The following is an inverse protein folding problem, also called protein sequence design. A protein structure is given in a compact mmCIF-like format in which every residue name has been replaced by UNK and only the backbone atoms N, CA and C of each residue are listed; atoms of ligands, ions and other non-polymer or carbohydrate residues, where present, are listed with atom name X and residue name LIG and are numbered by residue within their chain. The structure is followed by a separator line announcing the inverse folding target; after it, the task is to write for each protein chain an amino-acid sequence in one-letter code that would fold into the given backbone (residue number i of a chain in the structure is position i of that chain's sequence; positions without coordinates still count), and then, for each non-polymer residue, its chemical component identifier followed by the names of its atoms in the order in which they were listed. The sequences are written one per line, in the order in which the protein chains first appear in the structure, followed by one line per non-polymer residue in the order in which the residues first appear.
data_IF_731003162180
#
_entry.id   IF_731003162180
#
_cell.length_a   1.000
_cell.length_b   1.000
_cell.length_c   1.000
_cell.angle_alpha   90.00
_cell.angle_beta   90.00
_cell.angle_gamma   90.00
#
_symmetry.space_group_name_H-M   'P 1'
#
loop_
_entity.id
_entity.type
_entity.pdbx_description
1 polymer ?
2 non-polymer ?
3 non-polymer ?
4 non-polymer ?
5 non-polymer ?
6 water ?
#
# COMPACT_ATOMS: atom_id res chain seq x y z
N UNK A 1 2.13 -21.85 0.46
CA UNK A 1 3.46 -21.24 0.81
C UNK A 1 4.14 -22.13 1.87
N UNK A 2 5.39 -22.52 1.63
CA UNK A 2 6.16 -23.34 2.60
C UNK A 2 6.59 -22.49 3.79
N UNK A 3 6.93 -21.23 3.47
CA UNK A 3 7.30 -20.20 4.47
C UNK A 3 6.17 -19.94 5.45
N UNK A 4 4.94 -19.92 4.93
CA UNK A 4 3.72 -19.75 5.73
C UNK A 4 3.38 -21.04 6.49
N UNK A 5 3.68 -22.19 5.87
CA UNK A 5 3.53 -23.51 6.52
C UNK A 5 4.41 -23.63 7.76
N UNK A 6 5.63 -23.10 7.65
CA UNK A 6 6.58 -23.06 8.78
C UNK A 6 6.09 -22.12 9.89
N UNK A 7 5.42 -21.04 9.50
CA UNK A 7 4.89 -20.06 10.44
C UNK A 7 3.74 -20.66 11.26
N UNK A 8 2.84 -21.36 10.57
CA UNK A 8 1.71 -22.08 11.21
C UNK A 8 2.26 -22.99 12.29
N UNK A 9 3.23 -23.83 11.91
CA UNK A 9 3.91 -24.75 12.86
C UNK A 9 4.51 -23.98 14.03
N UNK A 10 5.21 -22.87 13.73
CA UNK A 10 5.84 -22.03 14.77
C UNK A 10 4.84 -21.48 15.79
N UNK A 11 3.73 -20.93 15.29
CA UNK A 11 2.68 -20.38 16.16
C UNK A 11 2.03 -21.44 17.05
N UNK A 12 1.87 -22.65 16.52
CA UNK A 12 1.27 -23.77 17.26
C UNK A 12 2.20 -24.31 18.35
N UNK A 13 3.50 -24.40 18.05
CA UNK A 13 4.50 -24.82 19.06
C UNK A 13 4.59 -23.76 20.17
N UNK A 14 4.27 -22.51 19.81
CA UNK A 14 4.24 -21.38 20.77
C UNK A 14 2.87 -21.18 21.44
N UNK A 15 2.01 -22.19 21.33
CA UNK A 15 0.70 -22.20 22.00
C UNK A 15 -0.45 -21.44 21.38
N UNK A 16 -0.22 -20.73 20.27
CA UNK A 16 -1.30 -20.00 19.60
C UNK A 16 -2.13 -21.04 18.82
N UNK A 17 -3.39 -21.18 19.21
CA UNK A 17 -4.32 -22.17 18.60
C UNK A 17 -5.15 -21.55 17.48
N UNK A 18 -5.50 -22.36 16.45
CA UNK A 18 -6.30 -21.86 15.34
C UNK A 18 -7.77 -21.69 15.73
N UNK A 19 -8.46 -20.73 15.10
CA UNK A 19 -9.87 -20.50 15.36
C UNK A 19 -10.66 -20.44 14.06
N UNK A 20 -11.84 -21.07 14.09
CA UNK A 20 -12.74 -21.19 12.93
C UNK A 20 -13.71 -20.02 12.82
N UNK A 21 -13.86 -19.53 11.60
CA UNK A 21 -14.75 -18.40 11.30
C UNK A 21 -15.61 -18.73 10.07
N UNK A 22 -16.84 -18.25 10.05
CA UNK A 22 -17.75 -18.43 8.89
C UNK A 22 -18.07 -17.10 8.17
N UNK A 23 -18.84 -17.16 7.09
CA UNK A 23 -19.21 -15.96 6.28
C UNK A 23 -19.89 -14.84 7.11
N UNK A 24 -19.64 -13.60 6.71
CA UNK A 24 -20.09 -12.34 7.37
C UNK A 24 -19.54 -12.11 8.81
N UNK A 25 -18.71 -13.05 9.29
CA UNK A 25 -18.17 -13.01 10.64
C UNK A 25 -16.90 -12.17 10.65
N UNK A 26 -16.77 -11.31 11.67
CA UNK A 26 -15.63 -10.39 11.78
C UNK A 26 -14.54 -10.96 12.69
N UNK A 27 -13.33 -11.10 12.16
CA UNK A 27 -12.17 -11.56 12.94
C UNK A 27 -11.87 -10.46 13.95
N UNK A 28 -11.75 -9.24 13.43
CA UNK A 28 -11.65 -8.03 14.27
C UNK A 28 -12.53 -6.93 13.68
N UNK A 29 -12.89 -5.97 14.52
CA UNK A 29 -13.68 -4.83 14.07
C UNK A 29 -12.98 -3.50 14.40
N UNK A 30 -13.47 -2.44 13.77
CA UNK A 30 -12.92 -1.06 13.96
C UNK A 30 -12.91 -0.46 15.38
N UNK A 31 -13.78 -0.95 16.26
CA UNK A 31 -13.89 -0.40 17.60
C UNK A 31 -13.10 -1.18 18.64
N UNK A 32 -12.44 -2.27 18.22
CA UNK A 32 -11.66 -3.10 19.14
C UNK A 32 -10.40 -2.34 19.53
N UNK A 33 -10.23 -2.03 20.84
CA UNK A 33 -9.00 -1.35 21.28
C UNK A 33 -7.79 -2.27 21.33
N UNK A 34 -8.02 -3.58 21.25
CA UNK A 34 -6.94 -4.56 21.23
C UNK A 34 -6.46 -4.66 19.79
N UNK A 35 -5.16 -4.45 19.59
CA UNK A 35 -4.57 -4.57 18.26
C UNK A 35 -4.10 -6.01 18.11
N UNK A 36 -4.19 -6.53 16.88
CA UNK A 36 -3.84 -7.92 16.60
C UNK A 36 -2.92 -8.09 15.40
N UNK A 37 -2.45 -9.31 15.27
CA UNK A 37 -1.75 -9.80 14.10
C UNK A 37 -2.54 -11.03 13.69
N UNK A 38 -3.25 -10.92 12.57
CA UNK A 38 -4.10 -12.00 12.08
C UNK A 38 -3.36 -12.79 11.02
N UNK A 39 -2.94 -13.99 11.38
CA UNK A 39 -2.34 -14.90 10.41
C UNK A 39 -3.48 -15.67 9.79
N UNK A 40 -4.00 -15.12 8.70
CA UNK A 40 -5.08 -15.77 7.93
C UNK A 40 -4.42 -16.93 7.24
N UNK A 41 -4.72 -18.15 7.68
CA UNK A 41 -4.11 -19.37 7.12
C UNK A 41 -4.84 -19.87 5.89
N UNK A 42 -6.15 -20.04 6.02
CA UNK A 42 -7.00 -20.53 4.94
C UNK A 42 -8.31 -19.74 4.92
N UNK A 43 -8.77 -19.43 3.71
CA UNK A 43 -10.02 -18.68 3.50
C UNK A 43 -9.80 -17.39 2.75
N UNK A 44 -10.88 -16.65 2.57
CA UNK A 44 -10.86 -15.37 1.89
C UNK A 44 -11.53 -14.34 2.82
N UNK A 45 -10.94 -13.15 2.87
CA UNK A 45 -11.44 -12.07 3.71
C UNK A 45 -11.42 -10.75 2.98
N UNK A 46 -12.13 -9.78 3.55
CA UNK A 46 -12.10 -8.40 3.04
C UNK A 46 -11.88 -7.43 4.20
N UNK A 47 -11.12 -6.39 3.91
CA UNK A 47 -10.77 -5.35 4.88
C UNK A 47 -11.72 -4.21 4.57
N UNK A 48 -12.69 -3.96 5.46
CA UNK A 48 -13.67 -2.89 5.25
C UNK A 48 -13.48 -1.73 6.20
N UNK A 49 -14.23 -0.66 5.92
CA UNK A 49 -14.23 0.56 6.71
C UNK A 49 -15.63 1.15 6.72
N UNK A 50 -16.08 1.52 7.92
CA UNK A 50 -17.41 2.13 8.07
C UNK A 50 -17.25 3.61 8.26
N UNK A 51 -17.80 4.35 7.32
CA UNK A 51 -17.81 5.80 7.35
C UNK A 51 -18.74 6.27 8.45
N UNK A 52 -18.48 7.44 9.01
CA UNK A 52 -19.28 7.95 10.15
C UNK A 52 -20.80 7.93 9.91
N UNK A 53 -21.19 8.09 8.63
CA UNK A 53 -22.62 8.00 8.19
C UNK A 53 -23.19 6.56 8.05
N UNK A 54 -22.33 5.56 8.23
CA UNK A 54 -22.71 4.13 8.33
C UNK A 54 -22.46 3.29 7.07
N UNK A 55 -22.08 3.94 5.97
CA UNK A 55 -21.87 3.25 4.70
C UNK A 55 -20.55 2.43 4.70
N UNK A 56 -20.69 1.18 4.30
CA UNK A 56 -19.60 0.19 4.30
C UNK A 56 -18.75 0.30 3.03
N UNK A 57 -17.43 0.42 3.21
CA UNK A 57 -16.49 0.54 2.10
C UNK A 57 -15.57 -0.68 2.10
N UNK A 58 -15.53 -1.38 0.97
CA UNK A 58 -14.63 -2.52 0.78
C UNK A 58 -13.30 -1.96 0.32
N UNK A 59 -12.23 -2.20 1.07
CA UNK A 59 -10.90 -1.63 0.76
C UNK A 59 -9.88 -2.55 0.16
N UNK A 60 -9.84 -3.78 0.63
CA UNK A 60 -8.83 -4.76 0.20
C UNK A 60 -9.32 -6.15 0.51
N UNK A 61 -8.90 -7.11 -0.31
CA UNK A 61 -9.22 -8.53 -0.12
C UNK A 61 -7.94 -9.30 0.17
N UNK A 62 -7.99 -10.22 1.13
CA UNK A 62 -6.83 -11.09 1.46
C UNK A 62 -7.21 -12.56 1.34
N UNK A 63 -6.27 -13.36 0.85
CA UNK A 63 -6.44 -14.81 0.67
C UNK A 63 -5.64 -15.56 1.74
N UNK A 64 -6.10 -16.76 2.08
CA UNK A 64 -5.39 -17.63 3.10
C UNK A 64 -4.14 -18.10 2.39
N UNK A 65 -2.89 -17.81 2.69
CA UNK A 65 -2.07 -17.41 3.81
C UNK A 65 -1.55 -16.03 3.62
N UNK A 66 -1.68 -15.28 4.68
CA UNK A 66 -1.23 -13.93 4.70
C UNK A 66 -1.39 -13.41 6.10
N UNK A 67 -0.66 -12.36 6.40
CA UNK A 67 -0.79 -11.68 7.68
C UNK A 67 -1.40 -10.29 7.50
N UNK A 68 -2.29 -9.97 8.45
CA UNK A 68 -3.00 -8.69 8.50
C UNK A 68 -2.80 -8.18 9.92
N UNK A 69 -2.28 -6.96 10.05
CA UNK A 69 -2.02 -6.34 11.36
C UNK A 69 -2.79 -5.06 11.55
N UNK A 70 -3.54 -5.01 12.63
CA UNK A 70 -4.30 -3.81 13.01
C UNK A 70 -3.48 -2.84 13.86
N UNK A 71 -2.26 -3.25 14.26
CA UNK A 71 -1.38 -2.42 15.09
C UNK A 71 0.08 -2.36 14.65
N UNK A 72 0.75 -1.25 14.98
CA UNK A 72 2.19 -1.08 14.70
C UNK A 72 2.95 -1.95 15.70
N UNK A 73 3.99 -2.62 15.22
CA UNK A 73 4.75 -3.59 16.05
C UNK A 73 5.46 -3.02 17.29
N UNK A 74 6.12 -1.87 17.16
CA UNK A 74 6.87 -1.27 18.26
C UNK A 74 5.97 -0.38 19.10
N UNK A 75 5.35 0.65 18.51
CA UNK A 75 4.54 1.56 19.32
C UNK A 75 3.27 0.90 19.86
N UNK A 76 2.81 -0.16 19.18
CA UNK A 76 1.58 -0.89 19.55
C UNK A 76 0.34 0.03 19.53
N UNK A 77 0.17 0.78 18.45
CA UNK A 77 -0.98 1.70 18.26
C UNK A 77 -1.75 1.31 16.99
N UNK A 78 -3.03 1.66 16.93
CA UNK A 78 -3.83 1.28 15.77
C UNK A 78 -3.22 1.81 14.50
N UNK A 79 -3.16 0.94 13.50
CA UNK A 79 -2.68 1.31 12.17
C UNK A 79 -3.85 1.97 11.39
N UNK A 80 -5.08 1.69 11.83
CA UNK A 80 -6.29 2.24 11.24
C UNK A 80 -7.55 1.60 11.81
N UNK A 81 -8.68 2.26 11.62
CA UNK A 81 -9.96 1.75 12.13
C UNK A 81 -10.67 0.95 11.03
N UNK A 82 -10.34 -0.34 10.99
CA UNK A 82 -10.86 -1.28 9.99
C UNK A 82 -11.55 -2.49 10.61
N UNK A 83 -12.26 -3.23 9.76
CA UNK A 83 -12.92 -4.49 10.11
C UNK A 83 -12.34 -5.54 9.19
N UNK A 84 -12.11 -6.73 9.70
CA UNK A 84 -11.64 -7.84 8.84
C UNK A 84 -12.76 -8.87 8.80
N UNK A 85 -13.58 -8.74 7.77
CA UNK A 85 -14.75 -9.59 7.55
C UNK A 85 -14.42 -10.83 6.73
N UNK A 86 -15.01 -11.96 7.10
CA UNK A 86 -14.84 -13.21 6.32
C UNK A 86 -15.87 -13.22 5.19
N UNK A 87 -15.40 -13.57 4.00
CA UNK A 87 -16.27 -13.66 2.78
C UNK A 87 -16.47 -15.07 2.23
N UNK A 88 -15.52 -15.97 2.47
CA UNK A 88 -15.67 -17.37 2.08
C UNK A 88 -16.62 -18.09 3.05
N UNK A 89 -17.08 -19.27 2.67
CA UNK A 89 -18.01 -20.07 3.53
C UNK A 89 -17.41 -20.30 4.91
N UNK A 90 -16.16 -20.75 4.92
CA UNK A 90 -15.40 -21.00 6.13
C UNK A 90 -13.98 -20.43 6.00
N UNK A 91 -13.41 -20.05 7.15
CA UNK A 91 -12.04 -19.53 7.21
C UNK A 91 -11.36 -19.93 8.53
N UNK A 92 -10.06 -20.23 8.43
CA UNK A 92 -9.21 -20.58 9.58
C UNK A 92 -8.21 -19.45 9.77
N UNK A 93 -8.00 -19.04 11.02
CA UNK A 93 -7.06 -17.96 11.33
C UNK A 93 -6.53 -18.04 12.74
N UNK A 94 -5.28 -17.62 12.90
CA UNK A 94 -4.62 -17.55 14.19
C UNK A 94 -4.65 -16.09 14.60
N UNK A 95 -5.42 -15.81 15.64
CA UNK A 95 -5.56 -14.46 16.16
C UNK A 95 -4.55 -14.32 17.29
N UNK A 96 -3.60 -13.41 17.11
CA UNK A 96 -2.56 -13.17 18.12
C UNK A 96 -2.55 -11.67 18.48
N UNK A 97 -2.45 -11.37 19.78
CA UNK A 97 -2.32 -9.97 20.24
C UNK A 97 -1.02 -9.39 19.71
N UNK A 98 -1.03 -8.10 19.38
CA UNK A 98 0.15 -7.44 18.79
C UNK A 98 1.46 -7.57 19.62
N UNK A 99 1.35 -7.40 20.95
CA UNK A 99 2.48 -7.53 21.88
C UNK A 99 3.07 -8.93 21.85
N UNK A 100 2.19 -9.93 21.75
CA UNK A 100 2.60 -11.33 21.64
C UNK A 100 3.50 -11.46 20.41
N UNK A 101 3.02 -10.95 19.26
CA UNK A 101 3.80 -10.99 18.01
C UNK A 101 5.17 -10.38 18.18
N UNK A 102 5.20 -9.21 18.80
CA UNK A 102 6.46 -8.51 19.04
C UNK A 102 7.49 -9.45 19.66
N UNK A 103 7.10 -10.14 20.74
CA UNK A 103 8.01 -11.07 21.44
C UNK A 103 8.27 -12.33 20.60
N UNK A 104 7.26 -12.80 19.86
CA UNK A 104 7.39 -14.01 19.03
C UNK A 104 8.37 -13.85 17.89
N UNK A 105 8.26 -12.74 17.16
CA UNK A 105 9.17 -12.47 16.04
C UNK A 105 10.59 -12.16 16.54
N UNK A 106 10.69 -11.53 17.71
CA UNK A 106 11.99 -11.23 18.33
C UNK A 106 12.84 -12.47 18.63
N UNK A 107 12.20 -13.64 18.73
CA UNK A 107 12.88 -14.91 19.03
C UNK A 107 13.06 -15.89 17.82
N UNK A 108 12.61 -15.48 16.64
CA UNK A 108 12.85 -16.23 15.39
C UNK A 108 12.87 -15.30 14.15
N UNK A 109 14.07 -15.02 13.66
CA UNK A 109 14.29 -14.11 12.49
C UNK A 109 13.80 -14.56 11.13
N UNK A 110 13.82 -15.87 10.88
CA UNK A 110 13.26 -16.41 9.64
C UNK A 110 11.80 -15.97 9.50
N UNK A 111 11.07 -16.02 10.62
CA UNK A 111 9.65 -15.64 10.64
C UNK A 111 9.44 -14.14 10.66
N UNK A 112 10.40 -13.40 11.19
CA UNK A 112 10.32 -11.93 11.20
C UNK A 112 10.36 -11.54 9.70
N UNK A 113 11.35 -12.08 8.98
CA UNK A 113 11.51 -11.86 7.54
C UNK A 113 10.27 -12.26 6.71
N UNK A 114 9.64 -13.39 7.05
CA UNK A 114 8.43 -13.84 6.32
C UNK A 114 7.30 -12.80 6.40
N UNK A 115 7.00 -12.37 7.61
CA UNK A 115 5.95 -11.36 7.88
C UNK A 115 6.32 -9.98 7.30
N UNK A 116 7.59 -9.64 7.39
CA UNK A 116 8.11 -8.40 6.83
C UNK A 116 7.88 -8.39 5.30
N UNK A 117 8.07 -9.54 4.66
CA UNK A 117 7.87 -9.66 3.20
C UNK A 117 6.40 -9.39 2.91
N UNK A 118 5.52 -10.02 3.70
CA UNK A 118 4.08 -9.90 3.48
C UNK A 118 3.70 -8.44 3.33
N UNK A 119 4.32 -7.59 4.13
CA UNK A 119 4.07 -6.15 4.02
C UNK A 119 4.61 -5.58 2.72
N UNK A 120 5.83 -5.99 2.38
CA UNK A 120 6.45 -5.59 1.10
C UNK A 120 5.55 -6.01 -0.07
N UNK A 121 4.96 -7.21 0.07
CA UNK A 121 4.05 -7.79 -0.94
C UNK A 121 2.87 -6.82 -1.09
N UNK A 122 2.22 -6.53 0.03
CA UNK A 122 1.09 -5.58 0.10
C UNK A 122 1.39 -4.23 -0.52
N UNK A 123 2.52 -3.62 -0.13
CA UNK A 123 2.92 -2.30 -0.64
C UNK A 123 3.05 -2.29 -2.16
N UNK A 124 3.74 -3.28 -2.71
CA UNK A 124 3.98 -3.35 -4.16
C UNK A 124 2.73 -3.70 -4.96
N UNK A 125 1.85 -4.52 -4.36
CA UNK A 125 0.55 -4.88 -4.96
C UNK A 125 -0.29 -3.62 -5.18
N UNK A 126 -0.34 -2.79 -4.15
CA UNK A 126 -1.10 -1.52 -4.17
C UNK A 126 -0.58 -0.59 -5.27
N UNK A 127 0.76 -0.47 -5.35
CA UNK A 127 1.42 0.35 -6.40
C UNK A 127 1.18 -0.18 -7.82
N UNK A 128 1.03 -1.51 -7.93
CA UNK A 128 0.76 -2.15 -9.21
C UNK A 128 -0.66 -1.85 -9.66
N UNK A 129 -1.62 -2.10 -8.77
CA UNK A 129 -3.05 -1.75 -8.97
C UNK A 129 -3.15 -0.30 -9.42
N UNK A 130 -2.49 0.57 -8.67
CA UNK A 130 -2.52 2.00 -8.92
C UNK A 130 -1.93 2.39 -10.26
N UNK A 131 -0.82 1.78 -10.64
CA UNK A 131 -0.20 2.06 -11.95
C UNK A 131 -1.17 1.74 -13.09
N UNK A 132 -1.74 0.54 -13.02
CA UNK A 132 -2.71 0.06 -14.02
C UNK A 132 -3.97 0.91 -14.07
N UNK A 133 -4.41 1.40 -12.92
CA UNK A 133 -5.55 2.31 -12.86
C UNK A 133 -5.21 3.66 -13.49
N UNK A 134 -4.00 4.15 -13.21
CA UNK A 134 -3.55 5.43 -13.75
C UNK A 134 -3.46 5.44 -15.29
N UNK A 135 -3.07 4.32 -15.88
CA UNK A 135 -2.91 4.21 -17.36
C UNK A 135 -4.25 3.94 -18.05
N UNK A 136 -4.91 2.87 -17.63
CA UNK A 136 -6.15 2.39 -18.26
C UNK A 136 -7.47 2.70 -17.52
N UNK A 137 -7.41 3.49 -16.46
CA UNK A 137 -8.63 3.84 -15.69
C UNK A 137 -9.27 2.61 -15.07
N UNK A 138 -10.59 2.58 -14.95
CA UNK A 138 -11.25 1.38 -14.41
C UNK A 138 -11.10 0.12 -15.30
N UNK A 139 -10.81 0.29 -16.61
CA UNK A 139 -10.54 -0.87 -17.49
C UNK A 139 -9.32 -1.61 -16.94
N UNK A 140 -8.30 -0.85 -16.53
CA UNK A 140 -7.10 -1.41 -15.89
C UNK A 140 -7.43 -2.06 -14.56
N UNK A 141 -8.28 -1.41 -13.77
CA UNK A 141 -8.76 -1.95 -12.48
C UNK A 141 -9.49 -3.28 -12.63
N UNK A 142 -10.41 -3.36 -13.60
CA UNK A 142 -11.20 -4.59 -13.81
C UNK A 142 -10.34 -5.74 -14.37
N UNK A 143 -9.58 -5.47 -15.44
CA UNK A 143 -8.68 -6.49 -16.01
C UNK A 143 -7.75 -7.01 -14.92
N UNK A 144 -7.26 -6.09 -14.11
CA UNK A 144 -6.43 -6.41 -12.94
C UNK A 144 -7.13 -7.35 -11.96
N UNK A 145 -8.36 -7.02 -11.56
CA UNK A 145 -9.09 -7.89 -10.62
C UNK A 145 -9.42 -9.26 -11.28
N UNK A 146 -9.74 -9.25 -12.58
CA UNK A 146 -10.01 -10.50 -13.32
C UNK A 146 -8.74 -11.35 -13.45
N UNK A 147 -7.59 -10.68 -13.65
CA UNK A 147 -6.29 -11.36 -13.76
C UNK A 147 -5.92 -12.06 -12.47
N UNK A 148 -6.12 -11.38 -11.34
CA UNK A 148 -5.91 -11.93 -9.99
C UNK A 148 -6.77 -13.18 -9.84
N UNK A 149 -8.07 -13.01 -10.09
CA UNK A 149 -9.05 -14.13 -10.05
C UNK A 149 -8.58 -15.30 -10.92
N UNK A 150 -8.08 -14.98 -12.11
CA UNK A 150 -7.60 -15.99 -13.05
C UNK A 150 -6.42 -16.77 -12.47
N UNK A 151 -5.34 -16.08 -12.16
CA UNK A 151 -4.13 -16.74 -11.67
C UNK A 151 -4.31 -17.53 -10.35
N UNK A 152 -5.04 -16.95 -9.41
CA UNK A 152 -5.21 -17.56 -8.08
C UNK A 152 -6.20 -18.73 -8.07
N UNK A 153 -7.29 -18.62 -8.83
CA UNK A 153 -8.37 -19.66 -8.85
C UNK A 153 -8.68 -20.22 -10.24
N UNK A 154 -7.74 -20.11 -11.16
CA UNK A 154 -7.95 -20.56 -12.55
C UNK A 154 -7.31 -21.88 -12.88
N UNK A 155 -8.01 -22.67 -13.71
CA UNK A 155 -7.50 -23.96 -14.20
C UNK A 155 -7.91 -24.12 -15.67
N UNK A 156 -6.99 -24.63 -16.48
CA UNK A 156 -7.25 -24.86 -17.91
C UNK A 156 -8.12 -26.07 -18.15
N UNK A 157 -9.20 -25.85 -18.91
CA UNK A 157 -10.09 -26.91 -19.39
C UNK A 157 -10.70 -26.43 -20.73
N UNK A 158 -11.08 -27.37 -21.65
CA UNK A 158 -11.52 -27.12 -23.06
C UNK A 158 -12.12 -25.76 -23.38
N UNK A 159 -13.08 -25.35 -22.57
CA UNK A 159 -13.73 -24.05 -22.68
C UNK A 159 -12.96 -23.06 -21.78
N UNK A 160 -11.83 -22.58 -22.28
CA UNK A 160 -10.96 -21.58 -21.59
C UNK A 160 -10.46 -21.90 -20.18
N UNK A 161 -10.23 -20.84 -19.41
CA UNK A 161 -9.74 -20.94 -18.02
C UNK A 161 -10.91 -20.72 -17.06
N UNK A 162 -11.28 -21.77 -16.33
CA UNK A 162 -12.41 -21.72 -15.39
C UNK A 162 -12.05 -21.05 -14.06
N UNK A 163 -12.85 -20.05 -13.67
CA UNK A 163 -12.75 -19.39 -12.37
C UNK A 163 -13.46 -20.31 -11.36
N UNK A 164 -12.67 -20.96 -10.50
CA UNK A 164 -13.19 -21.94 -9.51
C UNK A 164 -13.57 -21.31 -8.16
N UNK A 165 -14.20 -20.15 -8.22
CA UNK A 165 -14.71 -19.46 -7.04
C UNK A 165 -16.18 -19.77 -6.98
N UNK A 166 -16.64 -20.38 -5.88
CA UNK A 166 -18.06 -20.66 -5.71
C UNK A 166 -18.79 -19.35 -5.95
N UNK A 167 -19.52 -19.29 -7.05
CA UNK A 167 -20.39 -18.14 -7.42
C UNK A 167 -20.93 -17.27 -6.28
N UNK A 168 -21.18 -17.88 -5.12
CA UNK A 168 -21.60 -17.16 -3.90
C UNK A 168 -20.56 -16.11 -3.47
N UNK A 169 -19.29 -16.43 -3.65
CA UNK A 169 -18.18 -15.51 -3.36
C UNK A 169 -18.03 -14.51 -4.53
N UNK A 170 -18.42 -14.94 -5.73
CA UNK A 170 -18.43 -14.06 -6.93
C UNK A 170 -19.54 -12.99 -6.88
N UNK A 171 -20.50 -13.09 -5.96
CA UNK A 171 -21.50 -12.03 -5.75
C UNK A 171 -20.91 -10.96 -4.81
N UNK A 172 -19.88 -11.33 -4.03
CA UNK A 172 -19.13 -10.37 -3.19
C UNK A 172 -18.37 -9.40 -4.13
N UNK A 173 -18.09 -9.86 -5.37
CA UNK A 173 -17.53 -9.07 -6.49
C UNK A 173 -16.66 -7.89 -6.07
N UNK A 184 -21.14 4.11 -12.90
CA UNK A 184 -21.94 3.52 -13.97
C UNK A 184 -21.12 2.88 -15.05
N UNK A 185 -21.02 1.57 -14.95
CA UNK A 185 -20.76 0.71 -16.09
C UNK A 185 -20.39 -0.72 -15.80
N UNK A 186 -21.42 -1.52 -16.05
CA UNK A 186 -21.33 -2.93 -16.19
C UNK A 186 -20.84 -3.12 -17.69
N UNK A 187 -20.72 -2.00 -18.43
CA UNK A 187 -20.34 -1.89 -19.88
C UNK A 187 -18.91 -2.43 -20.26
N UNK A 188 -17.83 -2.10 -19.51
CA UNK A 188 -16.47 -2.74 -19.71
C UNK A 188 -16.67 -4.25 -19.79
N UNK A 189 -17.26 -4.80 -18.72
CA UNK A 189 -17.57 -6.24 -18.60
C UNK A 189 -18.41 -6.73 -19.82
N UNK A 190 -19.33 -5.87 -20.30
CA UNK A 190 -20.13 -6.16 -21.51
C UNK A 190 -19.22 -6.30 -22.73
N UNK A 191 -18.31 -5.33 -22.89
CA UNK A 191 -17.33 -5.30 -23.99
C UNK A 191 -16.43 -6.56 -23.96
N UNK A 192 -15.97 -6.93 -22.75
CA UNK A 192 -15.13 -8.15 -22.54
C UNK A 192 -15.90 -9.42 -22.95
N UNK A 193 -17.18 -9.49 -22.56
CA UNK A 193 -18.08 -10.60 -22.95
C UNK A 193 -18.32 -10.65 -24.48
N UNK A 194 -18.42 -9.48 -25.10
CA UNK A 194 -18.62 -9.32 -26.57
C UNK A 194 -17.39 -9.78 -27.38
N UNK A 195 -16.20 -9.39 -26.90
CA UNK A 195 -14.92 -9.73 -27.55
C UNK A 195 -14.39 -11.15 -27.30
N UNK A 196 -15.14 -11.95 -26.53
CA UNK A 196 -14.74 -13.33 -26.16
C UNK A 196 -13.40 -13.33 -25.39
N UNK A 197 -13.34 -12.43 -24.42
CA UNK A 197 -12.23 -12.31 -23.46
C UNK A 197 -12.62 -13.14 -22.25
N UNK A 198 -13.90 -13.01 -21.88
CA UNK A 198 -14.52 -13.76 -20.78
C UNK A 198 -15.88 -14.28 -21.27
N UNK A 199 -16.41 -15.31 -20.62
CA UNK A 199 -17.76 -15.90 -20.96
C UNK A 199 -18.51 -16.46 -19.72
N UNK A 200 -19.85 -16.26 -19.66
CA UNK A 200 -20.71 -16.62 -18.46
C UNK A 200 -21.86 -17.66 -18.70
N UNK A 201 -21.48 -18.85 -19.15
CA UNK A 201 -22.22 -20.17 -19.07
C UNK A 201 -21.24 -20.76 -18.06
N UNK A 202 -21.27 -21.76 -17.25
CA UNK A 202 -22.20 -22.70 -17.04
C UNK A 202 -22.60 -22.84 -15.57
N UNK A 203 -22.74 -22.02 -14.58
CA UNK A 203 -22.47 -20.75 -13.95
C UNK A 203 -21.04 -20.63 -13.48
N UNK A 204 -20.19 -20.14 -14.35
CA UNK A 204 -18.84 -19.84 -14.01
C UNK A 204 -18.36 -18.83 -15.00
N UNK A 205 -17.27 -18.24 -14.62
CA UNK A 205 -16.69 -17.13 -15.27
C UNK A 205 -15.47 -17.75 -15.96
N UNK A 206 -15.38 -17.62 -17.28
CA UNK A 206 -14.24 -18.20 -18.02
C UNK A 206 -13.35 -17.12 -18.59
N UNK A 207 -12.12 -17.51 -18.94
CA UNK A 207 -11.17 -16.59 -19.58
C UNK A 207 -10.68 -17.24 -20.87
N UNK A 208 -11.01 -16.59 -21.97
CA UNK A 208 -10.68 -17.03 -23.33
C UNK A 208 -9.49 -16.26 -23.94
N UNK A 209 -9.27 -15.03 -23.46
CA UNK A 209 -8.22 -14.14 -23.95
C UNK A 209 -7.48 -13.55 -22.73
N UNK A 210 -6.67 -14.38 -22.10
CA UNK A 210 -5.85 -13.95 -20.96
C UNK A 210 -4.94 -12.74 -21.31
N UNK A 211 -4.56 -12.64 -22.59
CA UNK A 211 -3.71 -11.55 -23.10
C UNK A 211 -4.37 -10.16 -22.95
N UNK A 212 -5.68 -10.09 -23.14
CA UNK A 212 -6.44 -8.84 -23.03
C UNK A 212 -6.34 -8.27 -21.60
N UNK A 213 -6.44 -9.17 -20.63
CA UNK A 213 -6.37 -8.79 -19.23
C UNK A 213 -4.97 -8.31 -18.88
N UNK A 214 -3.97 -9.04 -19.34
CA UNK A 214 -2.55 -8.69 -19.12
C UNK A 214 -2.18 -7.37 -19.82
N UNK A 215 -2.83 -7.10 -20.95
CA UNK A 215 -2.61 -5.85 -21.70
C UNK A 215 -2.93 -4.62 -20.85
N UNK A 216 -4.17 -4.57 -20.36
CA UNK A 216 -4.69 -3.42 -19.60
C UNK A 216 -4.37 -3.40 -18.10
N UNK A 217 -3.83 -4.49 -17.56
CA UNK A 217 -3.36 -4.53 -16.15
C UNK A 217 -1.95 -5.13 -16.12
N UNK A 218 -0.99 -4.47 -16.82
CA UNK A 218 0.36 -5.01 -17.00
C UNK A 218 1.27 -4.96 -15.78
N UNK A 219 1.17 -3.93 -14.95
CA UNK A 219 2.00 -3.84 -13.72
C UNK A 219 1.47 -4.82 -12.65
N UNK A 220 0.17 -5.15 -12.71
CA UNK A 220 -0.39 -6.13 -11.75
C UNK A 220 0.14 -7.53 -12.14
N UNK A 221 0.17 -7.79 -13.45
CA UNK A 221 0.71 -9.05 -13.99
C UNK A 221 2.17 -9.24 -13.55
N UNK A 222 2.95 -8.16 -13.68
CA UNK A 222 4.35 -8.13 -13.25
C UNK A 222 4.47 -8.47 -11.76
N UNK A 223 3.57 -7.91 -10.96
CA UNK A 223 3.57 -8.17 -9.52
C UNK A 223 3.34 -9.64 -9.23
N UNK A 224 2.36 -10.24 -9.90
CA UNK A 224 2.06 -11.65 -9.71
C UNK A 224 3.23 -12.55 -10.16
N UNK A 225 3.96 -12.11 -11.19
CA UNK A 225 5.13 -12.84 -11.69
C UNK A 225 6.25 -12.89 -10.66
N UNK A 226 6.47 -11.76 -9.99
CA UNK A 226 7.51 -11.63 -8.95
C UNK A 226 7.07 -12.09 -7.55
N UNK A 227 5.81 -11.81 -7.19
CA UNK A 227 5.27 -12.16 -5.86
C UNK A 227 4.86 -13.64 -5.73
N UNK A 228 4.28 -14.19 -6.81
CA UNK A 228 3.81 -15.59 -6.84
C UNK A 228 4.27 -16.28 -8.16
N UNK A 229 5.60 -16.44 -8.37
CA UNK A 229 6.13 -16.99 -9.64
C UNK A 229 5.66 -18.39 -10.06
N UNK A 230 5.63 -19.33 -9.12
CA UNK A 230 5.20 -20.72 -9.41
C UNK A 230 3.78 -20.72 -9.97
N UNK A 231 2.87 -20.05 -9.24
CA UNK A 231 1.46 -19.88 -9.66
C UNK A 231 1.32 -19.16 -11.02
N UNK A 232 2.15 -18.14 -11.25
CA UNK A 232 2.12 -17.37 -12.51
C UNK A 232 2.49 -18.25 -13.70
N UNK A 233 3.57 -19.02 -13.54
CA UNK A 233 4.03 -19.93 -14.60
C UNK A 233 3.08 -21.09 -14.91
N UNK A 234 2.07 -21.28 -14.06
CA UNK A 234 1.09 -22.36 -14.21
C UNK A 234 0.18 -22.09 -15.44
N UNK A 235 -0.34 -20.85 -15.54
CA UNK A 235 -1.22 -20.45 -16.67
C UNK A 235 -0.50 -19.68 -17.80
N UNK A 236 0.84 -19.54 -17.69
CA UNK A 236 1.67 -18.88 -18.71
C UNK A 236 2.67 -19.86 -19.30
N UNK B 1 12.37 13.63 12.55
CA UNK B 1 12.20 13.05 13.94
C UNK B 1 13.17 11.84 14.20
N UNK B 2 13.05 11.11 15.33
CA UNK B 2 14.23 10.38 15.90
C UNK B 2 14.63 8.89 15.68
N UNK B 3 13.69 7.98 15.82
CA UNK B 3 13.87 6.53 15.52
C UNK B 3 14.71 6.39 14.22
N UNK B 4 14.49 7.33 13.30
CA UNK B 4 15.23 7.45 12.03
C UNK B 4 16.63 8.04 12.23
N UNK B 5 16.75 9.01 13.15
CA UNK B 5 18.06 9.58 13.53
C UNK B 5 18.98 8.49 14.11
N UNK B 6 18.41 7.58 14.90
CA UNK B 6 19.15 6.44 15.49
C UNK B 6 19.60 5.45 14.39
N UNK B 7 18.79 5.32 13.35
CA UNK B 7 19.08 4.44 12.21
C UNK B 7 20.25 4.99 11.39
N UNK B 8 20.22 6.30 11.12
CA UNK B 8 21.29 7.04 10.43
C UNK B 8 22.63 6.75 11.14
N UNK B 9 22.65 6.98 12.46
CA UNK B 9 23.83 6.70 13.29
C UNK B 9 24.27 5.24 13.15
N UNK B 10 23.31 4.32 13.24
CA UNK B 10 23.55 2.88 13.12
C UNK B 10 24.23 2.50 11.80
N UNK B 11 23.65 2.98 10.69
CA UNK B 11 24.21 2.76 9.33
C UNK B 11 25.64 3.28 9.17
N UNK B 12 25.93 4.43 9.77
CA UNK B 12 27.26 5.07 9.70
C UNK B 12 28.31 4.31 10.52
N UNK B 13 27.92 3.87 11.72
CA UNK B 13 28.82 3.06 12.57
C UNK B 13 29.12 1.71 11.89
N UNK B 14 28.18 1.27 11.05
CA UNK B 14 28.32 0.03 10.26
C UNK B 14 28.96 0.25 8.87
N UNK B 15 29.58 1.42 8.68
CA UNK B 15 30.32 1.75 7.45
C UNK B 15 29.55 2.22 6.22
N UNK B 16 28.21 2.24 6.29
CA UNK B 16 27.41 2.70 5.15
C UNK B 16 27.48 4.23 5.14
N UNK B 17 28.06 4.79 4.08
CA UNK B 17 28.28 6.24 3.97
C UNK B 17 27.14 6.92 3.17
N UNK B 18 26.77 8.18 3.52
CA UNK B 18 25.72 8.88 2.77
C UNK B 18 26.16 9.34 1.39
N UNK B 19 25.22 9.41 0.46
CA UNK B 19 25.49 9.86 -0.91
C UNK B 19 24.54 11.01 -1.28
N UNK B 20 25.09 11.99 -2.00
CA UNK B 20 24.34 13.17 -2.44
C UNK B 20 23.73 12.98 -3.83
N UNK B 21 22.49 13.41 -3.97
CA UNK B 21 21.75 13.32 -5.23
C UNK B 21 21.06 14.64 -5.52
N UNK B 22 20.91 14.97 -6.81
CA UNK B 22 20.24 16.22 -7.25
C UNK B 22 18.94 15.91 -8.02
N UNK B 23 18.22 16.95 -8.43
CA UNK B 23 16.95 16.82 -9.19
C UNK B 23 17.09 16.01 -10.51
N UNK B 24 16.03 15.28 -10.86
CA UNK B 24 15.93 14.34 -12.04
C UNK B 24 16.85 13.11 -11.99
N UNK B 25 17.75 13.05 -11.01
CA UNK B 25 18.69 11.95 -10.90
C UNK B 25 17.96 10.76 -10.28
N UNK B 26 18.39 9.56 -10.66
CA UNK B 26 17.79 8.30 -10.20
C UNK B 26 18.68 7.61 -9.16
N UNK B 27 18.12 7.36 -7.97
CA UNK B 27 18.86 6.62 -6.92
C UNK B 27 19.02 5.19 -7.43
N UNK B 28 17.90 4.60 -7.85
CA UNK B 28 17.91 3.30 -8.56
C UNK B 28 16.94 3.37 -9.75
N UNK B 29 17.15 2.47 -10.69
CA UNK B 29 16.29 2.36 -11.88
C UNK B 29 15.73 0.96 -12.08
N UNK B 30 14.66 0.89 -12.87
CA UNK B 30 13.98 -0.38 -13.26
C UNK B 30 14.85 -1.55 -13.64
N UNK B 31 15.89 -1.25 -14.40
CA UNK B 31 16.73 -2.32 -14.98
C UNK B 31 17.85 -2.78 -14.10
N UNK B 32 18.02 -2.16 -12.95
CA UNK B 32 19.13 -2.55 -12.06
C UNK B 32 18.82 -3.92 -11.45
N UNK B 33 19.69 -4.93 -11.69
CA UNK B 33 19.49 -6.25 -11.11
C UNK B 33 19.83 -6.31 -9.63
N UNK B 34 20.58 -5.32 -9.16
CA UNK B 34 20.94 -5.22 -7.75
C UNK B 34 19.77 -4.62 -7.00
N UNK B 35 19.28 -5.34 -6.01
CA UNK B 35 18.18 -4.87 -5.19
C UNK B 35 18.76 -4.13 -4.00
N UNK B 36 18.06 -3.08 -3.59
CA UNK B 36 18.54 -2.20 -2.53
C UNK B 36 17.52 -1.92 -1.45
N UNK B 37 18.05 -1.32 -0.38
CA UNK B 37 17.26 -0.70 0.68
C UNK B 37 17.74 0.74 0.70
N UNK B 38 16.88 1.66 0.28
CA UNK B 38 17.21 3.07 0.21
C UNK B 38 16.69 3.77 1.45
N UNK B 39 17.60 4.12 2.36
CA UNK B 39 17.21 4.92 3.53
C UNK B 39 17.31 6.38 3.10
N UNK B 40 16.19 6.89 2.59
CA UNK B 40 16.10 8.30 2.19
C UNK B 40 16.09 9.10 3.48
N UNK B 41 17.20 9.79 3.76
CA UNK B 41 17.31 10.56 5.00
C UNK B 41 16.71 11.95 4.89
N UNK B 42 17.10 12.67 3.84
CA UNK B 42 16.63 14.03 3.62
C UNK B 42 16.36 14.25 2.13
N UNK B 43 15.26 14.92 1.84
CA UNK B 43 14.85 15.21 0.46
C UNK B 43 13.47 14.68 0.12
N UNK B 44 13.08 14.86 -1.12
CA UNK B 44 11.79 14.39 -1.64
C UNK B 44 12.08 13.57 -2.88
N UNK B 45 11.38 12.45 -3.02
CA UNK B 45 11.55 11.57 -4.18
C UNK B 45 10.21 11.05 -4.67
N UNK B 46 10.21 10.51 -5.88
CA UNK B 46 9.04 9.87 -6.45
C UNK B 46 9.40 8.48 -6.95
N UNK B 47 8.46 7.55 -6.80
CA UNK B 47 8.62 6.19 -7.28
C UNK B 47 7.85 6.15 -8.60
N UNK B 48 8.58 5.95 -9.69
CA UNK B 48 7.99 5.92 -11.02
C UNK B 48 8.05 4.54 -11.65
N UNK B 49 7.31 4.40 -12.75
CA UNK B 49 7.26 3.17 -13.54
C UNK B 49 7.17 3.53 -15.02
N UNK B 50 7.98 2.87 -15.83
CA UNK B 50 8.02 3.08 -17.28
C UNK B 50 7.25 1.95 -17.97
N UNK B 51 6.16 2.31 -18.65
CA UNK B 51 5.36 1.34 -19.44
C UNK B 51 6.20 0.92 -20.64
N UNK B 52 5.81 -0.17 -21.32
CA UNK B 52 6.63 -0.66 -22.46
C UNK B 52 6.71 0.23 -23.72
N UNK B 53 5.78 1.18 -23.88
CA UNK B 53 5.88 2.17 -24.99
C UNK B 53 6.70 3.39 -24.54
N UNK B 54 7.04 3.42 -23.25
CA UNK B 54 7.89 4.49 -22.69
C UNK B 54 7.25 5.57 -21.83
N UNK B 55 5.92 5.55 -21.68
CA UNK B 55 5.24 6.58 -20.89
C UNK B 55 5.53 6.42 -19.38
N UNK B 56 5.92 7.52 -18.76
CA UNK B 56 6.32 7.58 -17.35
C UNK B 56 5.10 7.76 -16.44
N UNK B 57 5.01 6.90 -15.44
CA UNK B 57 3.90 6.89 -14.50
C UNK B 57 4.42 7.21 -13.12
N UNK B 58 3.89 8.25 -12.50
CA UNK B 58 4.26 8.62 -11.12
C UNK B 58 3.35 7.82 -10.19
N UNK B 59 3.95 6.99 -9.34
CA UNK B 59 3.19 6.07 -8.46
C UNK B 59 3.08 6.43 -6.99
N UNK B 60 4.15 6.99 -6.45
CA UNK B 60 4.23 7.29 -5.02
C UNK B 60 5.31 8.32 -4.77
N UNK B 61 5.11 9.16 -3.76
CA UNK B 61 6.12 10.16 -3.38
C UNK B 61 6.56 9.88 -1.94
N UNK B 62 7.88 9.97 -1.71
CA UNK B 62 8.47 9.73 -0.39
C UNK B 62 9.24 10.94 0.09
N UNK B 63 9.15 11.21 1.40
CA UNK B 63 9.82 12.35 2.01
C UNK B 63 10.99 11.86 2.86
N UNK B 64 11.93 12.78 3.06
CA UNK B 64 13.11 12.58 3.84
C UNK B 64 13.08 12.28 5.33
N UNK B 65 12.66 11.06 5.56
CA UNK B 65 13.10 10.11 6.52
C UNK B 65 12.18 8.95 6.24
N UNK B 66 12.67 7.99 5.47
CA UNK B 66 11.85 6.88 5.06
C UNK B 66 12.71 5.83 4.37
N UNK B 67 12.24 4.60 4.39
CA UNK B 67 12.91 3.50 3.74
C UNK B 67 12.11 3.08 2.52
N UNK B 68 12.85 2.81 1.43
CA UNK B 68 12.29 2.30 0.16
C UNK B 68 13.13 1.08 -0.22
N UNK B 69 12.48 -0.07 -0.42
CA UNK B 69 13.18 -1.31 -0.77
C UNK B 69 12.72 -1.89 -2.08
N UNK B 70 13.68 -2.08 -2.99
CA UNK B 70 13.41 -2.67 -4.30
C UNK B 70 13.47 -4.21 -4.28
N UNK B 71 13.82 -4.79 -3.14
CA UNK B 71 13.90 -6.27 -3.00
C UNK B 71 13.25 -6.81 -1.73
N UNK B 72 12.79 -8.05 -1.80
CA UNK B 72 12.23 -8.74 -0.63
C UNK B 72 13.38 -9.20 0.25
N UNK B 73 13.28 -8.98 1.57
CA UNK B 73 14.39 -9.37 2.50
C UNK B 73 14.65 -10.87 2.59
N UNK B 74 13.59 -11.68 2.59
CA UNK B 74 13.72 -13.15 2.74
C UNK B 74 14.35 -13.85 1.54
N UNK B 75 13.76 -13.63 0.37
CA UNK B 75 14.17 -14.25 -0.92
C UNK B 75 15.20 -13.46 -1.73
N UNK B 76 15.29 -12.16 -1.45
CA UNK B 76 16.22 -11.26 -2.15
C UNK B 76 15.92 -11.24 -3.66
N UNK B 77 14.63 -11.12 -3.96
CA UNK B 77 14.13 -11.05 -5.33
C UNK B 77 13.40 -9.72 -5.48
N UNK B 78 13.33 -9.23 -6.71
CA UNK B 78 12.76 -7.91 -7.00
C UNK B 78 11.31 -7.77 -6.56
N UNK B 79 10.97 -6.66 -5.88
CA UNK B 79 9.57 -6.38 -5.45
C UNK B 79 8.76 -5.83 -6.63
N UNK B 80 9.48 -5.24 -7.58
CA UNK B 80 8.91 -4.69 -8.80
C UNK B 80 9.93 -3.91 -9.64
N UNK B 81 9.53 -3.56 -10.86
CA UNK B 81 10.36 -2.79 -11.80
C UNK B 81 10.05 -1.30 -11.69
N UNK B 82 10.76 -0.63 -10.78
CA UNK B 82 10.54 0.79 -10.50
C UNK B 82 11.81 1.62 -10.63
N UNK B 83 11.63 2.94 -10.64
CA UNK B 83 12.73 3.91 -10.61
C UNK B 83 12.46 4.82 -9.42
N UNK B 84 13.52 5.19 -8.70
CA UNK B 84 13.39 6.09 -7.57
C UNK B 84 14.08 7.37 -8.01
N UNK B 85 13.28 8.30 -8.51
CA UNK B 85 13.77 9.60 -9.00
C UNK B 85 13.72 10.68 -7.92
N UNK B 86 14.73 11.54 -7.91
CA UNK B 86 14.81 12.68 -7.00
C UNK B 86 14.02 13.85 -7.60
N UNK B 87 13.22 14.50 -6.75
CA UNK B 87 12.35 15.62 -7.13
C UNK B 87 12.78 16.96 -6.53
N UNK B 88 13.32 16.92 -5.32
CA UNK B 88 13.82 18.12 -4.65
C UNK B 88 15.13 18.58 -5.30
N UNK B 89 15.55 19.80 -4.99
CA UNK B 89 16.83 20.37 -5.50
C UNK B 89 17.97 19.42 -5.19
N UNK B 90 18.08 19.07 -3.91
CA UNK B 90 19.07 18.11 -3.41
C UNK B 90 18.45 17.09 -2.46
N UNK B 91 19.07 15.92 -2.42
CA UNK B 91 18.64 14.82 -1.55
C UNK B 91 19.83 14.01 -1.06
N UNK B 92 19.74 13.56 0.20
CA UNK B 92 20.76 12.71 0.84
C UNK B 92 20.11 11.35 1.07
N UNK B 93 20.87 10.30 0.80
CA UNK B 93 20.37 8.94 0.96
C UNK B 93 21.50 7.92 1.15
N UNK B 94 21.20 6.90 1.95
CA UNK B 94 22.12 5.81 2.23
C UNK B 94 21.66 4.63 1.39
N UNK B 95 22.46 4.30 0.37
CA UNK B 95 22.16 3.20 -0.55
C UNK B 95 22.84 1.97 0.00
N UNK B 96 22.03 0.98 0.34
CA UNK B 96 22.49 -0.27 0.94
C UNK B 96 22.00 -1.41 0.08
N UNK B 97 22.84 -2.42 -0.08
CA UNK B 97 22.51 -3.58 -0.91
C UNK B 97 21.58 -4.42 -0.03
N UNK B 98 20.55 -5.04 -0.63
CA UNK B 98 19.53 -5.73 0.18
C UNK B 98 20.07 -6.76 1.19
N UNK B 99 21.17 -7.43 0.85
CA UNK B 99 21.74 -8.45 1.72
C UNK B 99 22.41 -7.88 3.00
N UNK B 100 22.94 -6.66 2.93
CA UNK B 100 23.57 -6.02 4.12
C UNK B 100 22.46 -5.68 5.12
N UNK B 101 21.37 -5.13 4.58
CA UNK B 101 20.20 -4.75 5.36
C UNK B 101 19.75 -5.92 6.23
N UNK B 102 19.59 -7.10 5.62
CA UNK B 102 19.27 -8.35 6.33
C UNK B 102 20.09 -8.46 7.60
N UNK B 103 21.40 -8.30 7.45
CA UNK B 103 22.36 -8.46 8.54
C UNK B 103 22.31 -7.35 9.57
N UNK B 104 22.22 -6.11 9.12
CA UNK B 104 22.12 -4.94 10.00
C UNK B 104 20.92 -5.05 10.95
N UNK B 105 19.76 -5.42 10.42
CA UNK B 105 18.53 -5.57 11.24
C UNK B 105 18.56 -6.84 12.07
N UNK B 106 19.24 -7.88 11.58
CA UNK B 106 19.40 -9.13 12.35
C UNK B 106 20.19 -8.85 13.62
N UNK B 107 21.29 -8.10 13.46
CA UNK B 107 22.12 -7.67 14.59
C UNK B 107 21.40 -6.78 15.58
N UNK B 108 20.45 -5.98 15.08
CA UNK B 108 19.80 -4.97 15.92
C UNK B 108 18.28 -4.89 15.70
N UNK B 109 17.53 -5.45 16.67
CA UNK B 109 16.05 -5.51 16.61
C UNK B 109 15.26 -4.23 16.70
N UNK B 110 15.80 -3.24 17.41
CA UNK B 110 15.16 -1.92 17.49
C UNK B 110 15.00 -1.35 16.07
N UNK B 111 16.05 -1.47 15.27
CA UNK B 111 16.03 -0.99 13.88
C UNK B 111 15.19 -1.88 12.97
N UNK B 112 15.16 -3.19 13.25
CA UNK B 112 14.34 -4.13 12.45
C UNK B 112 12.91 -3.58 12.58
N UNK B 113 12.49 -3.36 13.83
CA UNK B 113 11.15 -2.80 14.15
C UNK B 113 10.87 -1.44 13.49
N UNK B 114 11.88 -0.56 13.45
CA UNK B 114 11.72 0.77 12.81
C UNK B 114 11.35 0.66 11.33
N UNK B 115 12.15 -0.13 10.61
CA UNK B 115 11.96 -0.37 9.16
C UNK B 115 10.65 -1.12 8.90
N UNK B 116 10.35 -2.08 9.76
CA UNK B 116 9.11 -2.86 9.69
C UNK B 116 7.91 -1.91 9.80
N UNK B 117 7.97 -0.98 10.76
CA UNK B 117 6.88 0.01 10.96
C UNK B 117 6.67 0.92 9.77
N UNK B 118 7.77 1.29 9.12
CA UNK B 118 7.70 2.14 7.95
C UNK B 118 6.81 1.45 6.88
N UNK B 119 7.02 0.14 6.65
CA UNK B 119 6.17 -0.65 5.73
C UNK B 119 4.72 -0.62 6.16
N UNK B 120 4.48 -0.82 7.46
CA UNK B 120 3.13 -0.71 8.02
C UNK B 120 2.51 0.67 7.72
N UNK B 121 3.32 1.72 7.89
CA UNK B 121 2.89 3.09 7.53
C UNK B 121 2.50 3.16 6.06
N UNK B 122 3.39 2.70 5.19
CA UNK B 122 3.10 2.65 3.73
C UNK B 122 1.79 1.94 3.40
N UNK B 123 1.61 0.74 3.95
CA UNK B 123 0.39 -0.04 3.72
C UNK B 123 -0.87 0.72 4.13
N UNK B 124 -0.87 1.28 5.33
CA UNK B 124 -2.05 1.99 5.86
C UNK B 124 -2.33 3.30 5.12
N UNK B 125 -1.25 3.99 4.73
CA UNK B 125 -1.35 5.25 3.93
C UNK B 125 -2.12 5.00 2.64
N UNK B 126 -1.72 3.95 1.94
CA UNK B 126 -2.37 3.50 0.69
C UNK B 126 -3.85 3.21 0.86
N UNK B 127 -4.18 2.48 1.92
CA UNK B 127 -5.59 2.17 2.26
C UNK B 127 -6.41 3.41 2.62
N UNK B 128 -5.74 4.41 3.20
CA UNK B 128 -6.38 5.67 3.59
C UNK B 128 -6.70 6.49 2.35
N UNK B 129 -5.69 6.68 1.49
CA UNK B 129 -5.84 7.31 0.16
C UNK B 129 -7.01 6.66 -0.57
N UNK B 130 -6.97 5.34 -0.64
CA UNK B 130 -7.97 4.56 -1.33
C UNK B 130 -9.38 4.73 -0.78
N UNK B 131 -9.50 4.75 0.54
CA UNK B 131 -10.82 4.92 1.20
C UNK B 131 -11.42 6.25 0.78
N UNK B 132 -10.63 7.30 0.91
CA UNK B 132 -11.04 8.68 0.57
C UNK B 132 -11.38 8.82 -0.92
N UNK B 133 -10.64 8.12 -1.77
CA UNK B 133 -10.93 8.12 -3.21
C UNK B 133 -12.25 7.40 -3.48
N UNK B 134 -12.47 6.29 -2.77
CA UNK B 134 -13.71 5.49 -2.94
C UNK B 134 -14.97 6.26 -2.54
N UNK B 135 -14.87 7.13 -1.53
CA UNK B 135 -16.03 7.91 -1.05
C UNK B 135 -16.26 9.18 -1.88
N UNK B 136 -15.22 10.01 -1.97
CA UNK B 136 -15.30 11.32 -2.63
C UNK B 136 -14.69 11.43 -4.03
N UNK B 137 -14.25 10.32 -4.60
CA UNK B 137 -13.67 10.30 -5.95
C UNK B 137 -12.42 11.16 -6.05
N UNK B 138 -12.28 11.89 -7.15
CA UNK B 138 -11.12 12.79 -7.39
C UNK B 138 -11.03 13.89 -6.32
N UNK B 139 -12.18 14.30 -5.81
CA UNK B 139 -12.24 15.35 -4.74
C UNK B 139 -11.51 14.87 -3.48
N UNK B 140 -11.76 13.61 -3.11
CA UNK B 140 -11.10 12.98 -1.97
C UNK B 140 -9.61 12.88 -2.17
N UNK B 141 -9.22 12.48 -3.37
CA UNK B 141 -7.80 12.37 -3.79
C UNK B 141 -7.07 13.72 -3.67
N UNK B 142 -7.69 14.78 -4.19
CA UNK B 142 -7.09 16.14 -4.18
C UNK B 142 -6.98 16.68 -2.76
N UNK B 143 -8.10 16.73 -2.05
CA UNK B 143 -8.11 17.20 -0.63
C UNK B 143 -7.03 16.46 0.17
N UNK B 144 -6.97 15.14 -0.03
CA UNK B 144 -5.97 14.29 0.56
C UNK B 144 -4.57 14.78 0.24
N UNK B 145 -4.29 15.05 -1.05
CA UNK B 145 -2.96 15.52 -1.50
C UNK B 145 -2.65 16.89 -0.91
N UNK B 146 -3.66 17.73 -0.84
CA UNK B 146 -3.51 19.08 -0.25
C UNK B 146 -3.30 19.01 1.25
N UNK B 147 -3.99 18.06 1.89
CA UNK B 147 -3.87 17.86 3.34
C UNK B 147 -2.45 17.39 3.75
N UNK B 148 -1.87 16.45 2.99
CA UNK B 148 -0.50 15.97 3.27
C UNK B 148 0.47 17.14 3.07
N UNK B 149 0.29 17.89 1.99
CA UNK B 149 1.09 19.11 1.72
C UNK B 149 0.98 20.10 2.87
N UNK B 150 -0.23 20.25 3.38
CA UNK B 150 -0.51 21.17 4.49
C UNK B 150 0.25 20.76 5.77
N UNK B 151 -0.04 19.56 6.26
CA UNK B 151 0.58 19.06 7.50
C UNK B 151 2.11 18.98 7.47
N UNK B 152 2.65 18.46 6.37
CA UNK B 152 4.08 18.23 6.23
C UNK B 152 4.90 19.51 6.00
N UNK B 153 4.37 20.44 5.20
CA UNK B 153 5.08 21.69 4.83
C UNK B 153 4.34 22.98 5.18
N UNK B 154 3.37 22.90 6.08
CA UNK B 154 2.57 24.06 6.42
C UNK B 154 2.93 24.76 7.71
N UNK B 155 2.82 26.09 7.70
CA UNK B 155 2.99 26.90 8.90
C UNK B 155 2.02 28.08 8.90
N UNK B 156 1.50 28.36 10.08
CA UNK B 156 0.49 29.38 10.26
C UNK B 156 1.08 30.77 10.28
N UNK B 157 0.56 31.63 9.42
CA UNK B 157 0.82 33.08 9.43
C UNK B 157 -0.40 33.84 8.77
N UNK B 158 -0.56 35.15 9.00
CA UNK B 158 -1.80 35.97 8.89
C UNK B 158 -2.74 35.55 7.78
N UNK B 159 -2.17 35.36 6.59
CA UNK B 159 -2.90 34.89 5.41
C UNK B 159 -2.83 33.37 5.40
N UNK B 160 -3.68 32.74 6.20
CA UNK B 160 -3.80 31.25 6.27
C UNK B 160 -2.55 30.42 6.56
N UNK B 161 -2.55 29.20 6.06
CA UNK B 161 -1.44 28.23 6.25
C UNK B 161 -0.60 28.18 4.97
N UNK B 162 0.62 28.68 5.03
CA UNK B 162 1.50 28.74 3.85
C UNK B 162 2.19 27.41 3.54
N UNK B 163 2.04 26.95 2.30
CA UNK B 163 2.74 25.75 1.84
C UNK B 163 4.17 26.18 1.45
N UNK B 164 5.14 25.75 2.27
CA UNK B 164 6.56 26.11 2.11
C UNK B 164 7.36 25.14 1.22
N UNK B 165 6.75 24.77 0.10
CA UNK B 165 7.38 23.95 -0.93
C UNK B 165 7.82 24.91 -2.01
N UNK B 166 9.13 24.95 -2.30
CA UNK B 166 9.65 25.80 -3.38
C UNK B 166 8.77 25.51 -4.59
N UNK B 167 8.09 26.54 -5.11
CA UNK B 167 7.15 26.38 -6.24
C UNK B 167 7.66 25.52 -7.42
N UNK B 168 8.98 25.34 -7.51
CA UNK B 168 9.61 24.45 -8.52
C UNK B 168 9.25 22.96 -8.27
N UNK B 169 9.10 22.60 -7.00
CA UNK B 169 8.67 21.25 -6.60
C UNK B 169 7.13 21.13 -6.75
N UNK B 170 6.44 22.27 -6.58
CA UNK B 170 4.98 22.32 -6.78
C UNK B 170 4.59 22.35 -8.26
N UNK B 171 5.54 22.65 -9.15
CA UNK B 171 5.30 22.50 -10.61
C UNK B 171 5.29 21.00 -10.95
N UNK B 172 5.96 20.19 -10.12
CA UNK B 172 5.95 18.72 -10.22
C UNK B 172 4.69 18.13 -9.49
N UNK B 173 3.84 19.03 -8.96
CA UNK B 173 2.51 18.73 -8.39
C UNK B 173 1.72 20.06 -8.58
N UNK B 174 1.56 20.39 -9.87
CA UNK B 174 1.02 21.66 -10.39
C UNK B 174 0.15 22.73 -9.73
N UNK B 175 0.58 23.98 -9.92
CA UNK B 175 -0.27 25.16 -9.68
C UNK B 175 -1.13 25.21 -10.94
N UNK B 176 -0.45 25.13 -12.09
CA UNK B 176 -1.01 25.19 -13.45
C UNK B 176 -1.10 26.65 -13.87
N UNK B 182 -5.27 17.85 -17.88
CA UNK B 182 -5.94 17.98 -16.59
C UNK B 182 -7.10 18.97 -16.60
N UNK B 183 -8.39 18.58 -16.35
CA UNK B 183 -9.28 19.75 -16.03
C UNK B 183 -10.46 19.51 -15.06
N UNK B 184 -10.88 18.22 -14.76
CA UNK B 184 -11.86 17.96 -13.66
C UNK B 184 -11.14 18.26 -12.36
N UNK B 185 -9.80 18.15 -12.39
CA UNK B 185 -8.98 18.57 -11.27
C UNK B 185 -9.17 20.07 -11.19
N UNK B 186 -9.08 20.72 -12.34
CA UNK B 186 -9.29 22.16 -12.38
C UNK B 186 -10.68 22.50 -11.88
N UNK B 187 -11.70 21.75 -12.31
CA UNK B 187 -13.08 21.97 -11.79
C UNK B 187 -13.02 21.98 -10.26
N UNK B 188 -12.28 21.02 -9.71
CA UNK B 188 -12.14 20.92 -8.25
C UNK B 188 -11.27 22.05 -7.68
N UNK B 189 -10.02 22.12 -8.12
CA UNK B 189 -9.09 23.18 -7.67
C UNK B 189 -9.71 24.58 -7.87
N UNK B 190 -10.40 24.77 -9.00
CA UNK B 190 -11.11 26.03 -9.28
C UNK B 190 -12.15 26.31 -8.18
N UNK B 191 -12.97 25.30 -7.89
CA UNK B 191 -14.00 25.41 -6.84
C UNK B 191 -13.39 25.72 -5.46
N UNK B 192 -12.28 25.05 -5.14
CA UNK B 192 -11.59 25.29 -3.86
C UNK B 192 -11.08 26.74 -3.73
N UNK B 193 -10.57 27.30 -4.82
CA UNK B 193 -10.16 28.73 -4.84
C UNK B 193 -11.38 29.61 -4.63
N UNK B 194 -12.45 29.29 -5.38
CA UNK B 194 -13.70 30.08 -5.31
C UNK B 194 -14.22 30.17 -3.90
N UNK B 195 -14.27 29.02 -3.23
CA UNK B 195 -14.76 28.91 -1.83
C UNK B 195 -13.84 29.47 -0.74
N UNK B 196 -12.64 29.91 -1.11
CA UNK B 196 -11.62 30.41 -0.17
C UNK B 196 -11.19 29.27 0.79
N UNK B 197 -10.94 28.10 0.20
CA UNK B 197 -10.39 26.94 0.93
C UNK B 197 -8.88 26.99 0.73
N UNK B 198 -8.46 27.42 -0.47
CA UNK B 198 -7.06 27.59 -0.85
C UNK B 198 -6.95 28.91 -1.63
N UNK B 199 -5.74 29.49 -1.69
CA UNK B 199 -5.51 30.79 -2.37
C UNK B 199 -4.12 30.89 -3.04
N UNK B 200 -4.11 31.35 -4.29
CA UNK B 200 -2.85 31.52 -5.04
C UNK B 200 -2.49 33.01 -5.26
N UNK B 201 -1.75 33.50 -4.26
CA UNK B 201 -1.23 34.82 -4.11
C UNK B 201 0.15 34.89 -3.54
N UNK B 202 1.38 34.37 -3.48
CA UNK B 202 2.41 35.49 -3.54
C UNK B 202 3.62 34.71 -3.96
N UNK B 203 3.31 33.91 -4.92
CA UNK B 203 3.73 32.60 -5.39
C UNK B 203 3.84 31.50 -4.32
N UNK B 204 2.69 31.23 -3.69
CA UNK B 204 2.55 30.14 -2.74
C UNK B 204 1.10 29.81 -2.65
N UNK B 205 0.80 28.54 -2.39
CA UNK B 205 -0.56 28.13 -2.19
C UNK B 205 -0.78 28.30 -0.69
N UNK B 206 -1.97 28.74 -0.31
CA UNK B 206 -2.33 28.87 1.10
C UNK B 206 -3.53 28.00 1.40
N UNK B 207 -3.78 27.78 2.68
CA UNK B 207 -4.95 27.01 3.14
C UNK B 207 -5.69 27.88 4.13
N UNK B 208 -6.91 28.26 3.75
CA UNK B 208 -7.78 29.08 4.62
C UNK B 208 -8.95 28.31 5.26
N UNK B 209 -9.28 27.11 4.73
CA UNK B 209 -10.29 26.23 5.36
C UNK B 209 -9.77 24.78 5.49
N UNK B 210 -9.11 24.51 6.62
CA UNK B 210 -8.52 23.17 6.95
C UNK B 210 -9.57 22.16 7.39
N UNK B 211 -10.58 22.63 8.12
CA UNK B 211 -11.69 21.76 8.58
C UNK B 211 -12.34 21.07 7.36
N UNK B 212 -12.38 21.80 6.23
CA UNK B 212 -12.91 21.30 4.98
C UNK B 212 -12.08 20.14 4.45
N UNK B 213 -10.76 20.32 4.36
CA UNK B 213 -9.86 19.26 3.88
C UNK B 213 -9.99 17.99 4.75
N UNK B 214 -10.00 18.19 6.08
CA UNK B 214 -10.20 17.10 7.03
C UNK B 214 -11.54 16.38 6.78
N UNK B 215 -12.59 17.16 6.50
CA UNK B 215 -13.93 16.61 6.26
C UNK B 215 -13.97 15.66 5.06
N UNK B 216 -13.38 16.07 3.93
CA UNK B 216 -13.35 15.26 2.70
C UNK B 216 -12.13 14.33 2.54
N UNK B 217 -11.28 14.25 3.56
CA UNK B 217 -10.16 13.31 3.60
C UNK B 217 -10.02 12.77 5.04
N UNK B 218 -11.11 12.16 5.57
CA UNK B 218 -11.14 11.72 6.96
C UNK B 218 -10.22 10.54 7.28
N UNK B 219 -10.09 9.59 6.37
CA UNK B 219 -9.23 8.41 6.61
C UNK B 219 -7.73 8.78 6.51
N UNK B 220 -7.40 9.70 5.60
CA UNK B 220 -6.03 10.21 5.47
C UNK B 220 -5.73 11.00 6.74
N UNK B 221 -6.68 11.85 7.14
CA UNK B 221 -6.57 12.64 8.36
C UNK B 221 -6.34 11.73 9.56
N UNK B 222 -7.11 10.64 9.62
CA UNK B 222 -6.96 9.60 10.63
C UNK B 222 -5.53 9.01 10.56
N UNK B 223 -5.06 8.71 9.34
CA UNK B 223 -3.72 8.16 9.13
C UNK B 223 -2.61 9.03 9.75
N UNK B 224 -2.62 10.33 9.46
CA UNK B 224 -1.62 11.24 10.03
C UNK B 224 -1.64 11.18 11.53
N UNK B 225 -2.83 11.31 12.12
CA UNK B 225 -2.99 11.22 13.57
C UNK B 225 -2.44 9.91 14.16
N UNK B 226 -2.71 8.79 13.45
CA UNK B 226 -2.27 7.46 13.89
C UNK B 226 -0.82 7.09 13.56
N UNK B 227 -0.37 7.45 12.35
CA UNK B 227 0.96 7.09 11.84
C UNK B 227 2.13 7.98 12.29
N UNK B 228 1.92 9.28 12.22
CA UNK B 228 2.90 10.29 12.64
C UNK B 228 2.15 11.40 13.42
N UNK B 229 1.96 11.21 14.76
CA UNK B 229 1.15 12.15 15.55
C UNK B 229 1.81 13.48 15.92
N UNK B 230 3.14 13.54 15.80
CA UNK B 230 3.87 14.79 16.06
C UNK B 230 3.45 15.85 15.04
N UNK B 231 3.50 15.48 13.76
CA UNK B 231 3.09 16.37 12.67
C UNK B 231 1.60 16.76 12.76
N UNK B 232 0.72 15.77 12.94
CA UNK B 232 -0.75 16.03 13.05
C UNK B 232 -1.13 17.01 14.18
N UNK B 233 -0.46 16.89 15.32
CA UNK B 233 -0.75 17.76 16.48
C UNK B 233 -0.48 19.25 16.27
N UNK B 234 0.47 19.57 15.38
CA UNK B 234 0.85 20.98 15.13
C UNK B 234 -0.28 21.83 14.56
N UNK B 235 -1.19 21.22 13.80
CA UNK B 235 -2.34 21.92 13.21
C UNK B 235 -3.68 21.47 13.82
N UNK B 236 -3.62 20.71 14.93
CA UNK B 236 -4.81 20.22 15.63
C UNK B 236 -4.64 20.31 17.16
#
# INVERSE_FOLDING_TARGET
NAQAEEFKKYLETNGIKPKQFHKKELIFNQWDPQEYCIFLYDGITKLTSISENGTIMNLQYYKGAFVIMSGFIDTETSVGYYNLEVISEQATAYVIKINELKELLSKNLTHFFYVFQTLQKQVSYSLAKFNDFSINGKLGSICGQLLILTYVYGKETPDGIKITLDNLTMQELGYSSGIAHSSAVSRIISKLKQEKVIVYKNSCFYVQNLDYLKRYAPKLDEWFYLACPATWGKLN
NAQAEEFKKYLETNGIKPKQFHKKELIFNQWDPQEYCIFLYDGITKLTSISENGTIMNLQYYKGAFVIMSGFIDTETSVGYYNLEVISEQATAYVIKINELKELLSKNLTHFFYVFQTLQKQVSYSLAKFNDFSINGKLGSICGQLLILTYVYGKETPDGIKITLDNLTMQELGYSSGIAHSSAVSRIISKLKQEKVIVYKNSCFYVQNLDYLKRYAPKLDEWFYLACPATWGKLN
#
